data_IF_730011471146
#
_entry.id   IF_730011471146
#
_cell.length_a   1.000
_cell.length_b   1.000
_cell.length_c   1.000
_cell.angle_alpha   90.00
_cell.angle_beta   90.00
_cell.angle_gamma   90.00
#
_symmetry.space_group_name_H-M   'P 1'
#
loop_
_entity.id
_entity.type
_entity.pdbx_description
1 polymer ?
#
# COMPACT_ATOMS: atom_id res chain seq x y z
N UNK A 1 -1.35 -4.43 9.87
CA UNK A 1 -2.66 -3.42 9.53
C UNK A 1 -3.86 -4.02 9.57
N UNK A 2 -5.03 -3.77 9.97
CA UNK A 2 -6.74 -4.21 10.27
C UNK A 2 -6.85 -4.30 8.28
N UNK A 3 -8.10 -5.12 8.79
CA UNK A 3 -8.95 -5.39 7.39
C UNK A 3 -9.47 -4.29 6.71
N UNK A 4 -9.04 -3.50 5.35
CA UNK A 4 -9.81 -2.81 4.93
C UNK A 4 -11.43 -3.45 4.10
N UNK A 5 -12.52 -2.46 4.51
CA UNK A 5 -13.39 -2.95 3.73
C UNK A 5 -14.32 -1.81 2.88
N UNK A 6 -13.21 -0.64 3.27
CA UNK A 6 -13.97 0.65 2.53
C UNK A 6 -13.09 1.48 2.45
N UNK A 7 -13.08 2.35 1.28
CA UNK A 7 -11.64 3.58 1.18
C UNK A 7 -11.39 4.08 1.80
N UNK A 8 -12.71 4.39 3.13
CA UNK A 8 -11.50 4.83 4.21
C UNK A 8 -10.94 4.17 5.27
N UNK A 9 -10.96 2.87 5.42
CA UNK A 9 -10.22 1.91 6.06
C UNK A 9 -8.89 1.58 4.98
N UNK A 10 -8.58 2.16 3.71
CA UNK A 10 -8.02 1.82 3.20
C UNK A 10 -6.56 3.26 3.58
N UNK A 11 -7.41 4.11 3.48
CA UNK A 11 -6.47 5.42 3.35
C UNK A 11 -6.38 5.99 5.03
N UNK A 12 -6.74 5.07 6.04
CA UNK A 12 -6.47 4.79 7.37
C UNK A 12 -5.49 4.04 7.74
N UNK A 13 -5.16 3.12 6.96
CA UNK A 13 -3.88 1.83 7.25
C UNK A 13 -2.98 2.72 6.31
N UNK A 14 -3.13 3.20 5.03
CA UNK A 14 -1.85 3.91 4.64
C UNK A 14 -1.41 4.74 5.66
N UNK A 15 -2.05 5.78 6.48
CA UNK A 15 -1.84 7.29 7.31
C UNK A 15 -1.08 6.47 8.54
N UNK A 16 -1.21 5.29 8.95
CA UNK A 16 -0.48 4.14 10.23
C UNK A 16 0.73 3.73 9.28
N UNK A 17 0.79 3.44 8.24
CA UNK A 17 2.15 3.21 7.81
C UNK A 17 3.16 3.82 7.39
N UNK A 18 2.71 5.17 6.91
CA UNK A 18 3.15 6.80 6.89
C UNK A 18 4.43 6.98 8.18
N UNK A 19 2.82 7.23 9.00
CA UNK A 19 3.35 7.72 10.65
C UNK A 19 4.51 7.15 10.97
N UNK A 20 4.39 5.73 11.15
CA UNK A 20 5.19 4.59 11.31
C UNK A 20 6.59 4.92 10.87
N UNK A 21 6.35 4.75 9.09
CA UNK A 21 7.87 5.12 8.46
C UNK A 21 8.39 6.30 8.16
N UNK A 22 8.13 7.46 8.84
CA UNK A 22 8.37 8.34 9.24
C UNK A 22 9.15 8.17 10.70
N UNK A 23 8.58 8.21 11.54
CA UNK A 23 9.51 7.66 12.71
C UNK A 23 10.02 6.62 13.34
N UNK A 24 9.95 6.06 12.15
CA UNK A 24 11.15 4.98 11.37
C UNK A 24 12.42 5.49 10.80
N UNK A 25 12.50 6.45 9.96
CA UNK A 25 13.39 6.45 8.83
C UNK A 25 13.40 5.70 7.67
N UNK A 26 11.99 4.89 7.33
CA UNK A 26 12.01 4.06 6.56
C UNK A 26 11.56 4.05 5.76
N UNK A 27 11.78 4.05 4.17
CA UNK A 27 11.35 4.11 2.64
C UNK A 27 10.32 3.15 2.72
N UNK A 28 9.84 2.61 3.08
CA UNK A 28 8.30 1.38 2.87
C UNK A 28 7.40 2.98 2.83
N UNK A 29 7.11 4.01 3.45
CA UNK A 29 6.61 5.26 3.62
C UNK A 29 6.30 5.72 1.95
N UNK A 30 7.53 5.56 1.40
CA UNK A 30 7.42 5.95 0.13
C UNK A 30 6.10 5.15 -1.12
N UNK A 31 6.15 4.11 -0.52
CA UNK A 31 5.11 3.83 -1.66
C UNK A 31 3.36 3.83 -0.94
N UNK A 32 3.62 3.66 0.09
CA UNK A 32 2.34 4.19 0.98
C UNK A 32 1.99 5.45 0.71
N UNK A 33 2.50 6.73 0.82
CA UNK A 33 2.31 8.11 0.41
C UNK A 33 1.83 7.58 -1.17
N UNK A 34 2.49 7.18 -2.20
CA UNK A 34 1.63 7.68 -3.42
C UNK A 34 0.47 6.57 -3.98
N UNK A 35 0.56 5.37 -3.02
CA UNK A 35 -1.43 4.56 -3.37
C UNK A 35 -1.95 5.58 -2.47
N UNK A 36 -1.67 5.80 -1.13
CA UNK A 36 -2.86 7.02 -0.61
C UNK A 36 -3.52 8.16 -1.05
N UNK A 37 -2.58 9.05 -2.48
CA UNK A 37 -2.77 10.00 -3.21
C UNK A 37 -3.94 9.26 -3.82
N UNK A 38 -3.97 8.14 -4.58
CA UNK A 38 -4.01 7.12 -5.86
C UNK A 38 -6.01 6.73 -4.87
N UNK A 39 -5.86 6.57 -4.29
CA UNK A 39 -6.92 6.02 -3.63
C UNK A 39 -8.09 7.37 -2.89
N UNK A 40 -7.17 8.28 -2.29
CA UNK A 40 -8.09 9.62 -2.22
C UNK A 40 -8.38 9.61 -3.95
N UNK A 41 -7.56 10.01 -4.92
CA UNK A 41 -8.09 10.62 -6.09
C UNK A 41 -9.78 9.60 -6.63
N UNK A 42 -9.39 8.12 -6.22
CA UNK A 42 -10.29 7.42 -6.53
C UNK A 42 -11.75 7.59 -5.71
N UNK A 43 -11.63 7.70 -4.29
CA UNK A 43 -12.54 8.26 -3.67
C UNK A 43 -13.39 9.63 -4.20
N UNK A 44 -12.79 10.44 -4.83
CA UNK A 44 -13.14 11.93 -4.94
C UNK A 44 -13.83 11.71 -6.37
N UNK A 45 -13.08 10.91 -7.51
CA UNK A 45 -13.79 10.43 -8.67
C UNK A 45 -14.92 9.94 -8.54
N UNK A 46 -15.26 8.48 -7.93
CA UNK A 46 -16.16 8.05 -6.91
C UNK A 46 -17.43 9.09 -7.21
N UNK A 47 -17.08 9.67 -5.69
CA UNK A 47 -18.30 10.66 -5.04
C UNK A 47 -18.48 11.83 -6.07
N UNK A 48 -17.53 12.30 -7.27
CA UNK A 48 -18.10 13.32 -8.36
C UNK A 48 -18.89 12.22 -9.48
N UNK A 49 -18.84 11.36 -9.59
CA UNK A 49 -19.60 10.19 -10.56
C UNK A 49 -19.22 11.08 -11.69
N UNK A 50 -19.53 9.45 -12.39
CA UNK A 50 -19.44 9.77 -14.20
C UNK A 50 -18.27 9.70 -14.77
N UNK A 51 -16.93 9.07 -13.63
CA UNK A 51 -15.71 8.91 -14.43
C UNK A 51 -15.37 7.56 -14.70
N UNK A 52 -15.78 6.45 -13.98
CA UNK A 52 -15.42 5.67 -14.25
C UNK A 52 -16.48 4.74 -14.87
N UNK A 53 -16.18 3.55 -15.64
CA UNK A 53 -17.26 2.85 -16.37
C UNK A 53 -18.11 2.03 -15.07
N UNK A 54 -17.42 1.34 -14.25
CA UNK A 54 -18.30 1.18 -13.11
C UNK A 54 -17.15 1.17 -11.77
N UNK A 55 -18.37 2.50 -10.77
CA UNK A 55 -17.49 2.98 -9.53
C UNK A 55 -17.48 1.81 -8.45
N UNK A 56 -18.38 0.96 -8.54
CA UNK A 56 -18.51 -0.15 -7.87
C UNK A 56 -17.33 -1.15 -8.14
N UNK A 57 -17.06 -1.63 -9.08
CA UNK A 57 -15.91 -2.09 -9.12
C UNK A 57 -14.76 -1.61 -9.25
N UNK A 58 -14.44 -0.23 -9.56
CA UNK A 58 -13.06 0.42 -9.17
C UNK A 58 -12.75 0.26 -7.44
N UNK A 59 -13.98 0.92 -6.71
CA UNK A 59 -14.13 0.25 -4.98
C UNK A 59 -13.14 -0.46 -5.13
N UNK A 60 -13.77 -1.85 -5.51
CA UNK A 60 -13.79 -3.09 -4.70
C UNK A 60 -12.47 -3.38 -5.28
N UNK A 61 -11.79 -2.51 -6.39
CA UNK A 61 -10.47 -2.98 -6.71
C UNK A 61 -9.19 -2.59 -5.88
N UNK A 62 -9.67 -1.27 -6.01
CA UNK A 62 -8.57 -0.52 -4.90
C UNK A 62 -8.44 -1.10 -3.58
N UNK A 63 -9.86 -1.02 -2.69
CA UNK A 63 -10.00 -2.07 -1.38
C UNK A 63 -8.73 -3.43 -1.59
N UNK A 64 -9.18 -4.10 -2.32
CA UNK A 64 -8.41 -5.67 -2.37
C UNK A 64 -7.42 -5.69 -3.14
N UNK A 65 -6.43 -4.52 -3.80
CA UNK A 65 -4.98 -3.94 -3.62
C UNK A 65 -4.31 -3.64 -2.54
N UNK A 66 -5.19 -2.72 -1.58
CA UNK A 66 -4.67 -1.92 -0.81
C UNK A 66 -4.15 -3.82 0.72
N UNK A 67 -5.31 -4.38 0.37
CA UNK A 67 -5.18 -5.40 1.27
C UNK A 67 -4.64 -6.24 0.90
N UNK A 68 -4.05 -6.79 0.09
CA UNK A 68 -3.41 -7.26 -1.00
C UNK A 68 -1.61 -6.82 -0.17
N UNK A 69 -1.26 -5.82 -0.24
CA UNK A 69 -0.44 -5.16 0.74
C UNK A 69 0.00 -4.95 2.03
N UNK A 70 -1.05 -4.53 2.38
CA UNK A 70 -1.19 -4.78 4.18
C UNK A 70 -1.33 -6.30 4.36
N UNK A 71 -1.37 -6.91 3.75
CA UNK A 71 -1.06 -8.61 4.29
C UNK A 71 0.42 -8.84 4.14
N UNK A 72 0.62 -8.22 2.61
CA UNK A 72 2.01 -8.51 2.70
C UNK A 72 3.09 -8.07 3.70
N UNK A 73 2.88 -6.51 4.09
CA UNK A 73 3.96 -5.98 5.34
C UNK A 73 3.06 -6.15 6.71
N UNK A 74 2.21 -7.16 6.91
CA UNK A 74 2.00 -7.84 8.29
C UNK A 74 2.81 -9.15 8.16
N UNK A 75 3.04 -9.83 6.74
CA UNK A 75 3.78 -11.31 6.23
C UNK A 75 5.11 -10.88 6.94
N UNK A 76 5.75 -9.58 6.63
CA UNK A 76 7.32 -9.32 6.25
C UNK A 76 7.67 -8.92 7.75
N UNK A 77 6.53 -7.75 8.47
CA UNK A 77 7.28 -7.51 9.92
C UNK A 77 6.74 -8.42 11.08
N UNK A 78 5.80 -9.34 10.65
CA UNK A 78 5.37 -10.09 12.05
C UNK A 78 5.60 -11.82 11.48
N UNK A 79 6.68 -12.18 11.12
CA UNK A 79 6.90 -13.39 10.33
C UNK A 79 6.63 -14.87 10.98
N UNK A 80 6.14 -14.75 12.39
CA UNK A 80 5.72 -15.70 13.36
C UNK A 80 4.07 -15.75 13.54
N UNK A 81 3.34 -14.61 12.76
CA UNK A 81 2.52 -14.70 12.90
C UNK A 81 1.06 -15.21 11.67
N UNK A 82 2.06 -14.56 10.30
CA UNK A 82 1.13 -14.42 8.89
C UNK A 82 2.21 -15.77 8.07
N UNK A 83 1.33 -15.87 6.85
CA UNK A 83 2.14 -16.69 5.91
C UNK A 83 3.16 -15.88 5.33
N UNK A 84 4.49 -15.91 4.96
CA UNK A 84 5.15 -15.30 4.18
C UNK A 84 4.40 -14.54 2.83
N UNK A 85 4.53 -13.46 2.50
CA UNK A 85 4.95 -12.50 1.67
C UNK A 85 5.23 -13.15 -0.01
N UNK A 86 4.48 -12.88 -1.15
CA UNK A 86 4.83 -13.78 -2.25
C UNK A 86 6.30 -12.80 -2.50
N UNK A 87 6.98 -13.79 -3.19
CA UNK A 87 8.38 -13.54 -3.41
C UNK A 87 8.48 -12.30 -4.18
N UNK A 88 7.80 -11.37 -4.77
CA UNK A 88 7.56 -10.27 -5.51
C UNK A 88 7.59 -9.00 -4.65
N UNK A 89 6.54 -9.31 -3.15
CA UNK A 89 6.69 -8.63 -1.96
C UNK A 89 7.86 -8.63 -1.22
N UNK A 90 8.59 -9.73 -1.05
CA UNK A 90 9.55 -10.00 -0.16
C UNK A 90 10.83 -8.99 -0.71
N UNK A 91 10.90 -9.26 -1.72
CA UNK A 91 11.93 -8.77 -2.89
C UNK A 91 12.10 -7.31 -2.79
N UNK A 92 10.63 -6.41 -2.50
CA UNK A 92 10.68 -5.00 -2.87
C UNK A 92 10.63 -4.27 -1.33
N UNK A 93 10.43 -5.05 0.11
CA UNK A 93 10.81 -4.67 1.10
C UNK A 93 12.29 -5.32 1.48
N UNK A 94 12.68 -6.17 0.92
CA UNK A 94 14.67 -6.36 1.27
C UNK A 94 15.15 -5.27 0.48
N UNK A 95 14.69 -4.52 -0.47
CA UNK A 95 15.11 -3.49 -0.82
C UNK A 95 15.51 -2.32 -0.09
N UNK A 96 15.21 -2.27 0.79
CA UNK A 96 14.94 -1.10 1.56
C UNK A 96 15.94 -1.30 2.86
N UNK A 97 16.64 -2.35 3.17
CA UNK A 97 16.88 -2.88 4.04
C UNK A 97 18.45 -2.68 3.30
N UNK A 98 19.31 -2.74 2.66
CA UNK A 98 20.76 -2.77 2.26
C UNK A 98 20.88 -1.29 2.41
N UNK A 99 22.68 -1.32 3.42
CA UNK A 99 23.10 -0.46 4.18
C UNK A 99 23.88 0.78 2.55
N UNK A 100 23.94 0.14 1.39
CA UNK A 100 24.28 1.05 0.36
C UNK A 100 23.26 1.06 -0.60
N UNK A 101 22.38 1.86 -1.05
CA UNK A 101 21.56 2.32 -1.74
C UNK A 101 22.18 2.62 -3.76
N UNK A 102 22.71 1.27 -4.07
CA UNK A 102 22.86 1.28 -4.92
C UNK A 102 21.80 1.32 -6.00
N UNK A 103 21.37 2.50 -5.90
CA UNK A 103 19.69 3.09 -6.20
C UNK A 103 18.59 1.82 -5.93
N UNK A 104 17.80 2.54 -5.42
CA UNK A 104 16.37 2.27 -5.10
C UNK A 104 15.48 2.23 -6.74
N UNK A 105 15.22 1.05 -6.84
CA UNK A 105 14.42 1.45 -8.35
C UNK A 105 13.57 1.07 -7.88
N UNK A 106 12.46 2.43 -7.77
CA UNK A 106 11.13 2.40 -8.00
C UNK A 106 10.68 2.26 -9.52
N UNK A 107 10.29 1.18 -9.54
CA UNK A 107 9.73 0.74 -11.20
C UNK A 107 8.32 0.44 -11.18
N UNK A 108 8.06 1.82 -11.06
CA UNK A 108 6.44 1.90 -11.47
C UNK A 108 6.05 2.13 -12.88
N UNK A 109 5.62 1.05 -13.48
CA UNK A 109 4.89 1.37 -15.06
C UNK A 109 3.71 1.81 -14.51
N UNK A 110 3.60 3.09 -14.97
CA UNK A 110 1.97 3.94 -15.29
C UNK A 110 1.33 3.27 -16.44
#
# INVERSE_FOLDING_TARGET
MRRAESLDDVIRNFDEIIDWAIDAENGIGYFATVYKRATLAIKEKIKAGGYFDDDKRMTRFDIIFAQRYFDALNAYFHPCDYEAPTHTWQWCFDGHEYERPDHPIIVQHM
#
